data_IF_323508429172
#
_entry.id   IF_323508429172
#
_cell.length_a   1.000
_cell.length_b   1.000
_cell.length_c   1.000
_cell.angle_alpha   90.00
_cell.angle_beta   90.00
_cell.angle_gamma   90.00
#
_symmetry.space_group_name_H-M   'P 1'
#
loop_
_entity.id
_entity.type
_entity.pdbx_description
1 polymer ?
#
# COMPACT_ATOMS: atom_id res chain seq x y z
N UNK A 1 -17.51 -2.74 1.43
CA UNK A 1 -17.05 -0.79 2.12
C UNK A 1 -15.49 -1.51 1.74
N UNK A 2 -15.17 -0.42 0.90
CA UNK A 2 -13.32 -0.76 0.88
C UNK A 2 -12.74 -0.32 2.03
N UNK A 3 -11.72 -1.38 2.02
CA UNK A 3 -10.59 -1.20 3.40
C UNK A 3 -9.46 -1.78 2.72
N UNK A 4 -8.52 -0.60 3.00
CA UNK A 4 -7.13 -0.81 2.79
C UNK A 4 -5.72 -1.11 3.94
N UNK A 5 -5.43 -1.67 3.99
CA UNK A 5 -4.31 -1.89 4.37
C UNK A 5 -3.11 -0.44 4.44
N UNK A 6 -2.92 0.27 4.95
CA UNK A 6 -1.78 1.63 4.43
C UNK A 6 -0.72 1.54 5.22
N UNK A 7 0.68 1.13 5.03
CA UNK A 7 1.45 0.45 5.29
C UNK A 7 2.56 2.48 4.95
N UNK A 8 2.82 2.91 5.94
CA UNK A 8 3.49 4.24 6.01
C UNK A 8 4.79 3.72 6.86
N UNK A 9 5.62 4.22 6.09
CA UNK A 9 7.21 4.15 6.38
C UNK A 9 7.64 5.53 6.75
N UNK A 10 8.47 5.25 7.68
CA UNK A 10 9.38 6.96 8.16
C UNK A 10 11.02 6.43 8.04
N UNK A 11 11.23 7.43 7.27
CA UNK A 11 12.33 7.44 6.44
C UNK A 11 13.70 7.99 7.64
N UNK A 12 13.24 8.44 8.56
CA UNK A 12 14.05 8.89 9.31
C UNK A 12 14.23 8.02 10.89
N UNK A 13 13.46 7.14 10.93
CA UNK A 13 13.43 6.05 12.11
C UNK A 13 13.01 4.83 11.54
N UNK A 14 13.16 4.48 10.50
CA UNK A 14 13.41 3.25 9.84
C UNK A 14 12.22 2.15 10.29
N UNK A 15 11.47 3.31 11.03
CA UNK A 15 9.83 2.28 11.47
C UNK A 15 9.01 2.10 10.57
N UNK A 16 8.19 1.31 10.29
CA UNK A 16 7.03 1.07 9.70
C UNK A 16 5.40 0.75 10.50
N UNK A 17 4.67 1.53 10.45
CA UNK A 17 3.08 1.54 10.68
C UNK A 17 2.27 1.04 9.59
N UNK A 18 1.33 0.14 10.26
CA UNK A 18 0.03 -0.07 9.28
C UNK A 18 -1.15 0.34 10.18
N UNK A 19 -1.58 0.87 9.32
CA UNK A 19 -2.53 1.59 9.35
C UNK A 19 -4.29 0.99 8.80
N UNK A 20 -5.32 0.53 9.34
CA UNK A 20 -6.03 0.40 8.61
C UNK A 20 -7.20 1.70 7.95
N UNK A 21 -7.67 1.63 7.01
CA UNK A 21 -7.97 2.85 6.58
C UNK A 21 -9.53 2.49 5.93
N UNK A 22 -10.57 3.26 6.50
CA UNK A 22 -12.00 2.18 6.10
C UNK A 22 -12.42 3.45 5.43
N UNK A 23 -13.55 3.57 4.70
CA UNK A 23 -14.93 4.33 4.56
C UNK A 23 -14.26 5.72 3.77
N UNK A 24 -14.70 7.05 3.55
CA UNK A 24 -14.99 7.95 2.82
C UNK A 24 -12.90 8.63 2.85
N UNK A 25 -12.18 7.94 4.05
CA UNK A 25 -10.94 7.93 3.37
C UNK A 25 -10.17 6.77 2.37
N UNK A 26 -10.68 6.24 2.62
CA UNK A 26 -10.41 4.90 1.22
C UNK A 26 -10.43 5.73 0.20
N UNK A 27 -11.98 5.93 0.12
CA UNK A 27 -12.42 6.50 -1.47
C UNK A 27 -11.09 7.11 -1.66
N UNK A 28 -11.33 8.56 -0.85
CA UNK A 28 -9.31 9.44 -1.59
C UNK A 28 -8.94 8.91 -1.99
N UNK A 29 -8.39 7.99 -1.26
CA UNK A 29 -7.13 7.46 -2.29
C UNK A 29 -7.29 6.76 -3.93
N UNK A 30 -8.69 6.45 -4.08
CA UNK A 30 -9.05 5.56 -5.38
C UNK A 30 -8.75 6.11 -6.24
N UNK A 31 -7.66 6.03 -7.31
CA UNK A 31 -7.86 7.02 -9.11
C UNK A 31 -6.13 7.58 -8.56
N UNK A 32 -5.79 7.85 -7.57
CA UNK A 32 -4.48 8.87 -7.27
C UNK A 32 -3.35 7.10 -7.68
N UNK A 33 -2.14 7.98 -8.54
CA UNK A 33 -0.93 6.71 -9.11
C UNK A 33 -0.25 6.99 -8.11
N UNK A 34 0.64 5.67 -8.49
CA UNK A 34 2.25 5.68 -7.63
C UNK A 34 3.17 6.85 -7.89
N UNK A 35 3.91 7.54 -6.90
CA UNK A 35 4.57 8.41 -7.11
C UNK A 35 3.81 9.74 -6.80
N UNK A 36 2.41 9.59 -6.57
CA UNK A 36 1.46 10.90 -6.13
C UNK A 36 1.75 11.56 -5.13
N UNK A 37 1.58 13.10 -4.32
CA UNK A 37 1.78 13.04 -3.34
C UNK A 37 0.44 13.12 -2.59
N UNK A 38 0.01 12.81 -1.64
CA UNK A 38 -1.35 12.86 -0.49
C UNK A 38 -1.05 13.61 0.70
N UNK A 39 -2.08 14.05 0.95
CA UNK A 39 -2.11 14.58 2.44
C UNK A 39 -2.57 13.68 3.26
N UNK A 40 -1.55 13.47 4.73
CA UNK A 40 -1.90 12.51 5.40
C UNK A 40 -2.74 12.63 6.73
N UNK A 41 -3.60 13.02 5.93
CA UNK A 41 -5.22 13.75 6.71
C UNK A 41 -6.34 12.20 6.16
N UNK A 42 -5.67 11.62 5.48
CA UNK A 42 -6.48 10.70 4.71
C UNK A 42 -5.91 9.21 5.05
N UNK A 43 -4.95 9.30 5.95
CA UNK A 43 -4.28 8.00 6.42
C UNK A 43 -4.14 8.53 8.09
N UNK A 44 -5.18 9.24 8.72
CA UNK A 44 -5.11 9.65 10.21
C UNK A 44 -3.74 10.25 10.90
N UNK A 45 -2.85 11.07 9.95
CA UNK A 45 -2.04 11.55 10.30
C UNK A 45 -2.00 12.86 9.99
N UNK A 46 -2.67 13.87 9.94
CA UNK A 46 -2.70 15.42 9.96
C UNK A 46 -1.70 15.78 10.34
N UNK A 47 -1.33 16.95 9.18
CA UNK A 47 0.01 17.28 8.98
C UNK A 47 1.06 16.99 8.52
N UNK A 48 0.92 15.59 7.86
CA UNK A 48 2.10 15.15 7.00
C UNK A 48 1.75 14.95 5.28
N UNK A 49 3.18 14.50 5.02
CA UNK A 49 2.79 14.55 3.09
C UNK A 49 3.19 13.31 3.47
N UNK A 50 2.90 12.21 2.01
CA UNK A 50 3.00 10.77 2.04
C UNK A 50 3.09 10.83 0.21
N UNK A 51 3.52 10.03 0.23
CA UNK A 51 3.85 9.61 -1.15
C UNK A 51 3.83 8.12 -1.63
N UNK A 52 2.83 7.84 -2.19
CA UNK A 52 2.51 6.35 -2.71
C UNK A 52 3.80 5.57 -3.65
N UNK A 53 4.26 5.14 -2.54
CA UNK A 53 5.33 3.78 -3.17
C UNK A 53 4.95 2.71 -4.33
N UNK A 54 3.85 2.13 -3.71
CA UNK A 54 3.17 1.13 -4.24
C UNK A 54 2.24 0.02 -3.88
N UNK A 55 1.59 -0.99 -4.39
CA UNK A 55 0.74 -1.69 -3.22
C UNK A 55 0.95 -3.30 -3.43
N UNK A 56 0.05 -3.72 -2.92
CA UNK A 56 -0.42 -4.87 -3.61
C UNK A 56 -1.82 -5.26 -4.01
N UNK A 57 -2.50 -6.22 -5.05
CA UNK A 57 -3.39 -6.54 -5.20
C UNK A 57 -4.13 -7.66 -4.17
N UNK A 58 -5.69 -7.73 -3.94
CA UNK A 58 -6.32 -9.17 -3.63
C UNK A 58 -5.52 -10.03 -3.87
N UNK A 59 -4.95 -10.38 -5.00
CA UNK A 59 -4.38 -11.84 -5.71
C UNK A 59 -2.71 -11.61 -5.54
N UNK A 60 -2.49 -10.93 -4.74
CA UNK A 60 -0.86 -10.96 -4.41
C UNK A 60 0.12 -10.56 -5.34
N UNK A 61 -0.28 -9.77 -6.53
CA UNK A 61 0.52 -9.36 -7.63
C UNK A 61 0.61 -7.77 -7.13
N UNK A 62 1.91 -7.75 -7.36
CA UNK A 62 2.66 -6.00 -7.28
C UNK A 62 1.78 -4.57 -8.14
N UNK A 63 2.06 -4.51 -7.48
CA UNK A 63 1.66 -2.54 -8.53
C UNK A 63 2.69 -2.67 -9.10
N UNK A 64 3.12 -1.58 -10.39
CA UNK A 64 4.31 -1.53 -11.18
C UNK A 64 3.50 -0.12 -11.87
N UNK A 65 4.89 0.88 -11.42
CA UNK A 65 4.72 2.73 -12.11
C UNK A 65 4.59 2.46 -13.22
N UNK A 66 5.50 1.61 -14.33
CA UNK A 66 5.46 1.95 -15.76
C UNK A 66 4.29 1.81 -16.43
N UNK A 67 3.26 0.87 -15.85
CA UNK A 67 1.89 0.69 -16.62
C UNK A 67 0.75 1.36 -15.82
N UNK A 68 0.18 2.17 -17.02
CA UNK A 68 -0.94 3.35 -16.24
C UNK A 68 -1.91 2.49 -16.43
N UNK A 69 -2.78 2.83 -15.19
CA UNK A 69 -4.20 2.32 -15.37
C UNK A 69 -4.47 1.61 -14.18
N UNK A 70 -5.78 1.28 -14.19
CA UNK A 70 -5.97 0.45 -12.98
C UNK A 70 -6.37 -1.01 -13.08
N UNK A 71 -5.56 -1.59 -14.23
CA UNK A 71 -5.78 -2.83 -15.09
C UNK A 71 -4.72 -3.91 -14.39
N UNK A 72 -5.36 -5.35 -14.60
CA UNK A 72 -4.11 -6.38 -14.35
C UNK A 72 -4.04 -6.96 -15.91
N UNK A 73 -2.54 -7.08 -16.18
CA UNK A 73 -1.86 -7.21 -17.80
C UNK A 73 -1.11 -7.93 -17.48
N UNK A 74 -0.59 -9.06 -18.33
CA UNK A 74 0.11 -9.97 -18.56
C UNK A 74 1.97 -9.69 -19.71
N UNK A 75 2.69 -8.97 -18.68
CA UNK A 75 3.84 -9.06 -19.30
C UNK A 75 5.17 -9.64 -19.50
N UNK A 76 5.54 -9.68 -20.83
CA UNK A 76 6.95 -10.56 -20.46
C UNK A 76 8.26 -9.62 -19.62
N UNK A 77 8.22 -10.14 -18.53
CA UNK A 77 9.50 -9.34 -17.36
C UNK A 77 10.57 -10.17 -17.58
N UNK A 78 11.78 -9.44 -17.93
CA UNK A 78 13.16 -9.33 -18.00
C UNK A 78 13.60 -9.77 -16.33
N UNK A 79 13.21 -8.47 -15.47
CA UNK A 79 13.52 -8.97 -14.18
C UNK A 79 12.81 -7.27 -13.59
N UNK A 80 13.02 -7.30 -12.29
CA UNK A 80 12.57 -6.22 -11.64
C UNK A 80 11.00 -6.30 -10.64
N UNK A 81 10.30 -4.95 -10.79
CA UNK A 81 8.67 -5.61 -10.02
C UNK A 81 8.13 -6.58 -10.13
N UNK A 82 7.68 -7.57 -9.53
CA UNK A 82 7.36 -8.92 -9.80
C UNK A 82 8.07 -10.32 -10.02
N UNK A 83 9.31 -9.92 -10.93
CA UNK A 83 9.87 -11.09 -11.61
C UNK A 83 11.44 -10.83 -11.16
N UNK A 84 12.14 -11.78 -10.61
CA UNK A 84 13.28 -11.76 -9.83
C UNK A 84 13.53 -13.04 -11.03
N UNK A 85 14.93 -12.86 -12.12
CA UNK A 85 14.86 -13.96 -13.00
C UNK A 85 16.60 -14.55 -11.94
N UNK A 86 16.08 -15.97 -12.05
CA UNK A 86 17.32 -17.09 -11.38
C UNK A 86 18.38 -17.51 -12.79
N UNK A 87 18.34 -17.15 -13.54
CA UNK A 87 19.48 -16.93 -14.65
C UNK A 87 19.47 -15.84 -15.36
N UNK A 88 20.65 -15.33 -16.18
CA UNK A 88 20.75 -14.43 -16.88
C UNK A 88 19.91 -14.54 -17.99
N UNK A 89 19.02 -13.35 -18.38
CA UNK A 89 18.40 -13.49 -19.76
C UNK A 89 16.95 -14.42 -19.80
N UNK A 90 16.37 -14.78 -18.73
CA UNK A 90 15.04 -15.77 -18.23
C UNK A 90 14.70 -14.74 -18.45
N UNK A 91 13.10 -14.65 -19.05
CA UNK A 91 12.29 -13.77 -19.12
C UNK A 91 10.95 -14.79 -19.22
N UNK A 92 9.78 -13.94 -18.32
CA UNK A 92 8.46 -14.35 -17.77
C UNK A 92 7.92 -13.98 -18.38
N UNK A 93 6.61 -14.38 -18.75
CA UNK A 93 5.11 -13.66 -19.27
C UNK A 93 4.51 -13.63 -17.49
N UNK A 94 4.09 -12.57 -16.85
CA UNK A 94 3.70 -12.82 -15.27
C UNK A 94 2.51 -11.78 -15.75
N UNK A 95 1.44 -11.82 -14.67
CA UNK A 95 0.56 -10.36 -14.56
C UNK A 95 0.99 -9.67 -13.44
N UNK A 96 0.74 -8.13 -13.86
CA UNK A 96 0.90 -7.31 -13.03
C UNK A 96 -0.03 -5.84 -12.67
N UNK A 97 -0.06 -5.47 -11.61
CA UNK A 97 -1.29 -4.45 -11.35
C UNK A 97 -0.22 -3.24 -12.22
N UNK A 98 -1.09 -2.46 -12.73
CA UNK A 98 -1.12 -0.96 -13.21
C UNK A 98 -0.76 0.17 -12.04
N UNK A 99 -0.66 1.14 -12.20
CA UNK A 99 0.21 2.26 -11.28
C UNK A 99 -0.96 2.79 -10.72
N UNK A 100 -2.47 2.78 -11.01
CA UNK A 100 -3.56 3.76 -10.51
C UNK A 100 -4.16 2.76 -9.18
N UNK A 101 -4.69 3.36 -8.12
CA UNK A 101 -4.92 2.67 -6.90
C UNK A 101 -6.63 2.21 -7.70
N UNK A 102 -7.05 1.77 -7.12
CA UNK A 102 -8.34 0.86 -7.23
C UNK A 102 -8.87 0.43 -6.05
N UNK A 103 -10.08 -0.10 -6.18
CA UNK A 103 -11.12 -0.63 -5.05
C UNK A 103 -10.59 -2.58 -5.01
N UNK A 104 -9.86 -2.92 -5.65
CA UNK A 104 -9.44 -3.96 -5.35
C UNK A 104 -7.80 -4.77 -4.68
N UNK A 105 -7.17 -3.53 -4.67
CA UNK A 105 -5.79 -3.21 -3.90
C UNK A 105 -6.29 -3.68 -2.29
N UNK A 106 -5.29 -4.32 -1.30
CA UNK A 106 -5.25 -4.63 -0.19
C UNK A 106 -4.73 -4.30 0.14
N UNK A 107 -3.28 -3.44 0.26
CA UNK A 107 -2.06 -2.99 0.66
C UNK A 107 -2.04 -1.77 0.03
N UNK A 108 -1.68 -0.52 0.60
CA UNK A 108 -0.81 0.84 -0.09
C UNK A 108 0.34 0.79 1.12
N UNK A 109 1.38 1.04 -0.03
CA UNK A 109 2.45 1.52 0.53
C UNK A 109 2.89 3.01 0.29
N UNK A 110 3.38 3.55 1.96
CA UNK A 110 3.35 4.94 1.36
C UNK A 110 4.48 5.46 2.14
N UNK A 111 5.56 6.56 1.54
CA UNK A 111 6.64 7.11 2.12
C UNK A 111 6.30 8.13 2.86
N UNK A 112 6.92 9.03 4.51
CA UNK A 112 6.61 10.35 4.33
C UNK A 112 7.90 11.36 3.69
N UNK A 113 7.31 12.25 3.15
CA UNK A 113 7.60 13.03 2.45
C UNK A 113 8.18 14.38 3.72
N UNK A 114 7.20 14.87 4.02
CA UNK A 114 7.15 15.79 4.75
C UNK A 114 6.56 15.65 6.24
N UNK A 115 7.61 15.80 7.08
CA UNK A 115 6.93 15.64 8.71
C UNK A 115 6.05 16.45 8.98
N UNK A 116 4.97 16.70 10.00
CA UNK A 116 4.26 17.12 10.79
C UNK A 116 4.78 17.74 12.12
N UNK A 117 4.13 17.99 12.90
CA UNK A 117 4.98 18.70 14.35
C UNK A 117 4.37 17.86 15.21
N UNK A 118 3.74 16.98 15.59
CA UNK A 118 3.74 15.34 15.94
C UNK A 118 4.57 14.58 15.42
N UNK A 119 4.99 13.10 16.65
CA UNK A 119 5.53 12.27 16.13
C UNK A 119 4.69 11.17 15.57
N UNK A 120 5.37 10.19 14.47
CA UNK A 120 4.22 9.52 13.70
C UNK A 120 4.00 8.28 15.27
N UNK A 121 4.93 8.04 15.91
CA UNK A 121 4.82 6.78 16.85
C UNK A 121 3.26 7.20 18.02
N UNK A 122 2.93 8.87 18.39
CA UNK A 122 1.91 9.33 19.05
C UNK A 122 0.92 9.02 18.65
N UNK A 123 1.13 9.12 17.74
CA UNK A 123 -0.04 9.32 16.75
C UNK A 123 -1.10 7.76 16.34
N UNK A 124 -0.13 7.07 16.61
CA UNK A 124 -0.33 5.61 15.77
C UNK A 124 -0.87 4.43 17.59
N UNK A 125 -0.34 4.98 18.28
CA UNK A 125 -0.79 3.88 20.11
C UNK A 125 -1.41 5.02 20.67
N UNK A 126 -2.93 4.72 21.57
CA UNK A 126 -2.87 3.38 21.50
C UNK A 126 -4.67 2.83 21.29
N UNK A 127 -4.90 2.07 19.92
CA UNK A 127 -6.34 1.42 19.95
C UNK A 127 -5.47 -0.01 19.85
N UNK A 128 -4.88 -1.09 20.50
CA UNK A 128 -4.88 -2.13 20.65
C UNK A 128 -6.09 -2.52 21.93
N UNK A 129 -7.35 -3.13 20.82
CA UNK A 129 -8.23 -3.92 21.80
C UNK A 129 -9.44 -4.57 20.60
N UNK A 130 -9.26 -5.69 20.46
CA UNK A 130 -10.43 -6.60 20.29
C UNK A 130 -10.43 -6.60 18.19
N UNK A 131 -9.71 -8.09 17.72
CA UNK A 131 -9.94 -9.79 18.40
C UNK A 131 -8.58 -10.06 17.12
N UNK A 132 -8.26 -10.54 17.87
CA UNK A 132 -7.58 -12.27 17.44
C UNK A 132 -7.91 -13.47 18.30
N UNK A 133 -8.54 -14.40 17.89
CA UNK A 133 -9.13 -15.48 18.26
C UNK A 133 -10.05 -15.96 19.42
N UNK A 134 -10.98 -16.22 18.76
CA UNK A 134 -12.05 -17.52 19.10
C UNK A 134 -13.17 -17.43 18.34
N UNK A 135 -13.00 -18.66 17.16
CA UNK A 135 -14.06 -20.01 17.56
C UNK A 135 -13.27 -20.83 16.63
N UNK A 136 -12.32 -21.37 17.03
CA UNK A 136 -11.77 -22.69 17.02
C UNK A 136 -11.61 -23.73 17.41
N UNK A 137 -12.96 -23.93 18.22
CA UNK A 137 -13.39 -25.29 18.85
C UNK A 137 -14.56 -25.12 19.46
N UNK A 138 -15.87 -25.83 19.65
CA UNK A 138 -17.43 -25.92 19.50
C UNK A 138 -18.08 -25.93 18.67
N UNK A 139 -18.57 -26.80 17.52
CA UNK A 139 -19.48 -27.39 17.57
C UNK A 139 -19.22 -28.87 16.38
#
# INVERSE_FOLDING_TARGET
MVEFKVVVNDSKQGKSYTIPVTGHHANSLVGKKIGDEVDGIFVSLPGYKLQITGGTDKSGFPMRLDLPGAVKRRLLLSGGVGFRPDEKGKRKKKSVRGNTINQDIVQINMRITKYGAKPVAELIKPEEKGEEKKEESEK
#
